data_IF_188503780433
#
_entry.id   IF_188503780433
#
_cell.length_a   1.000
_cell.length_b   1.000
_cell.length_c   1.000
_cell.angle_alpha   90.00
_cell.angle_beta   90.00
_cell.angle_gamma   90.00
#
_symmetry.space_group_name_H-M   'P 1'
#
loop_
_entity.id
_entity.type
_entity.pdbx_description
1 polymer ?
#
# COMPACT_ATOMS: atom_id res chain seq x y z
N UNK A 1 11.04 4.15 1.39
CA UNK A 1 10.13 3.50 2.91
C UNK A 1 9.13 4.27 3.08
N UNK A 2 7.82 4.26 3.24
CA UNK A 2 6.48 5.06 3.83
C UNK A 2 6.92 5.41 4.97
N UNK A 3 6.93 7.45 4.59
CA UNK A 3 7.26 8.04 5.44
C UNK A 3 5.73 8.52 6.51
N UNK A 4 4.98 8.87 5.36
CA UNK A 4 3.53 8.66 5.84
C UNK A 4 2.26 9.11 5.26
N UNK A 5 1.27 8.86 5.65
CA UNK A 5 0.10 8.58 4.21
C UNK A 5 -1.08 9.80 5.21
N UNK A 6 -1.90 9.74 4.34
CA UNK A 6 -3.52 10.47 4.27
C UNK A 6 -4.46 9.52 3.44
N UNK A 7 -5.75 9.99 3.48
CA UNK A 7 -6.17 9.42 2.85
C UNK A 7 -6.46 9.40 1.09
N UNK A 8 -5.59 10.31 0.49
CA UNK A 8 -5.17 10.28 -0.92
C UNK A 8 -4.13 10.66 -1.31
N UNK A 9 -3.32 10.65 -0.56
CA UNK A 9 -1.69 11.18 -0.65
C UNK A 9 -0.62 10.04 0.42
N UNK A 10 0.42 9.79 -0.05
CA UNK A 10 1.70 8.88 0.26
C UNK A 10 2.58 9.48 0.38
N UNK A 11 3.36 9.73 1.56
CA UNK A 11 4.65 10.94 1.28
C UNK A 11 5.92 8.95 0.92
N UNK A 12 6.64 9.33 0.43
CA UNK A 12 7.98 8.24 -0.12
C UNK A 12 9.02 8.53 0.50
N UNK A 13 10.03 8.16 0.87
CA UNK A 13 11.25 7.93 0.54
C UNK A 13 12.06 7.26 -1.04
N UNK A 14 12.04 8.13 -1.60
CA UNK A 14 12.57 7.21 -2.69
C UNK A 14 13.98 6.57 -3.06
N UNK A 15 14.71 7.15 -1.87
CA UNK A 15 15.90 6.31 -1.82
C UNK A 15 16.96 6.74 -2.98
N UNK A 16 17.78 6.26 -3.91
CA UNK A 16 17.84 6.47 -5.63
C UNK A 16 17.12 6.48 -6.28
N UNK A 17 16.01 6.21 -6.45
CA UNK A 17 15.13 5.91 -7.67
C UNK A 17 14.77 7.35 -7.85
N UNK A 18 15.03 7.52 -9.24
CA UNK A 18 13.83 8.91 -9.65
C UNK A 18 12.82 8.70 -10.74
N UNK A 19 11.81 8.37 -9.82
CA UNK A 19 10.51 8.20 -9.90
C UNK A 19 9.70 9.61 -10.81
N UNK A 20 9.37 9.53 -11.69
CA UNK A 20 8.86 10.50 -12.41
C UNK A 20 6.81 10.53 -12.37
N UNK A 21 6.12 11.53 -12.82
CA UNK A 21 4.77 11.74 -12.72
C UNK A 21 4.09 10.29 -14.11
N UNK A 22 3.51 9.46 -13.26
CA UNK A 22 2.65 8.03 -13.90
C UNK A 22 3.32 7.04 -13.45
N UNK A 23 4.37 6.94 -12.93
CA UNK A 23 5.13 5.91 -12.48
C UNK A 23 4.38 5.23 -11.13
N UNK A 24 3.92 3.56 -11.94
CA UNK A 24 3.55 2.97 -10.37
C UNK A 24 4.43 2.87 -9.22
N UNK A 25 4.62 2.66 -8.17
CA UNK A 25 4.86 1.99 -6.99
C UNK A 25 4.23 1.18 -5.88
N UNK A 26 4.45 -0.04 -5.92
CA UNK A 26 4.18 -0.91 -5.93
C UNK A 26 4.77 -1.30 -4.00
N UNK A 27 3.77 -1.46 -3.23
CA UNK A 27 3.73 -1.84 -1.68
C UNK A 27 3.28 -3.17 -1.45
N UNK A 28 3.79 -3.98 0.01
CA UNK A 28 3.45 -4.89 -0.02
C UNK A 28 2.77 -4.10 1.61
N UNK A 29 1.50 -5.41 1.85
CA UNK A 29 0.85 -4.73 3.43
C UNK A 29 2.07 -5.54 3.68
N UNK A 30 1.87 -4.50 5.51
CA UNK A 30 2.43 -4.76 6.44
C UNK A 30 1.27 -5.90 7.07
N UNK A 31 1.37 -6.63 8.42
CA UNK A 31 0.31 -7.44 9.10
C UNK A 31 -0.77 -6.35 9.23
N UNK A 32 -0.84 -4.85 10.29
CA UNK A 32 -1.67 -4.21 10.07
C UNK A 32 -2.79 -4.26 9.33
N UNK A 33 -2.03 -3.65 8.13
CA UNK A 33 -2.73 -3.41 6.76
C UNK A 33 -3.48 -4.77 6.24
N UNK A 34 -2.22 -5.95 6.10
CA UNK A 34 -3.19 -6.92 5.87
C UNK A 34 -4.30 -7.89 6.86
N UNK A 35 -4.11 -7.43 8.28
CA UNK A 35 -5.63 -7.45 9.28
C UNK A 35 -6.58 -6.89 9.12
N UNK A 36 -6.20 -5.57 8.97
CA UNK A 36 -7.64 -4.21 8.08
C UNK A 36 -8.38 -4.89 6.93
N UNK A 37 -7.42 -5.58 6.32
CA UNK A 37 -7.91 -5.79 5.01
C UNK A 37 -8.75 -7.12 5.40
N UNK A 38 -8.27 -7.78 5.66
CA UNK A 38 -9.03 -9.31 6.25
C UNK A 38 -10.41 -9.16 7.22
N UNK A 39 -10.43 -8.23 7.61
CA UNK A 39 -11.59 -7.67 8.30
C UNK A 39 -12.33 -6.96 7.92
N UNK A 40 -12.12 -6.21 6.84
CA UNK A 40 -13.21 -4.80 6.46
C UNK A 40 -13.86 -5.52 6.21
N UNK A 41 -15.35 -5.39 5.73
CA UNK A 41 -16.97 -5.68 5.16
C UNK A 41 -16.39 -4.90 3.62
N UNK A 42 -15.50 -4.48 3.48
CA UNK A 42 -15.70 -3.59 2.10
C UNK A 42 -14.83 -4.56 1.18
N UNK A 43 -13.80 -5.82 1.63
CA UNK A 43 -12.94 -6.13 0.42
C UNK A 43 -13.39 -7.67 0.23
N UNK A 44 -13.37 -8.04 -0.92
CA UNK A 44 -13.74 -9.48 -1.36
C UNK A 44 -12.78 -10.18 -0.94
N UNK A 45 -13.08 -11.50 -0.07
CA UNK A 45 -11.80 -12.64 -0.24
C UNK A 45 -12.01 -13.95 -0.78
N UNK A 46 -11.00 -14.24 -1.30
CA UNK A 46 -10.94 -15.63 -1.69
C UNK A 46 -9.93 -15.93 -1.81
N UNK A 47 -10.09 -17.51 -1.30
CA UNK A 47 -9.54 -18.28 -0.72
C UNK A 47 -9.09 -19.47 -1.56
N UNK A 48 -7.82 -19.66 -2.20
CA UNK A 48 -7.30 -21.10 -3.32
C UNK A 48 -6.94 -22.50 -2.56
N UNK A 49 -7.67 -23.07 -2.89
CA UNK A 49 -7.85 -24.77 -2.51
C UNK A 49 -5.80 -24.90 -2.60
#
# INVERSE_FOLDING_TARGET
EILGSSSDHIILDSGNHNFQVGDEVRFNLNYGGLLAGMTSPFIRKQFLN
#
